data_IF_012185855922
#
_entry.id   IF_012185855922
#
_cell.length_a   1.000
_cell.length_b   1.000
_cell.length_c   1.000
_cell.angle_alpha   90.00
_cell.angle_beta   90.00
_cell.angle_gamma   90.00
#
_symmetry.space_group_name_H-M   'P 1'
#
loop_
_entity.id
_entity.type
_entity.pdbx_description
1 polymer ?
#
# COMPACT_ATOMS: atom_id res chain seq x y z
N UNK A 1 -2.66 7.97 -6.85
CA UNK A 1 -2.72 6.22 -6.55
C UNK A 1 -3.97 6.07 -6.22
N UNK A 2 -4.58 4.99 -6.78
CA UNK A 2 -6.49 4.63 -6.85
C UNK A 2 -6.58 3.38 -7.10
N UNK A 3 -6.51 2.82 -5.36
CA UNK A 3 -7.28 1.63 -5.25
C UNK A 3 -6.26 0.93 -4.30
N UNK A 4 -6.16 1.35 -3.29
CA UNK A 4 -6.24 1.05 -1.63
C UNK A 4 -7.11 -0.17 -1.22
N UNK A 5 -6.60 -1.32 -1.15
CA UNK A 5 -7.80 -2.22 -1.12
C UNK A 5 -6.93 -3.05 0.37
N UNK A 6 -7.89 -4.04 1.22
CA UNK A 6 -7.36 -4.62 2.45
C UNK A 6 -7.11 -6.05 2.15
N UNK A 7 -6.10 -6.92 2.51
CA UNK A 7 -5.29 -7.81 2.09
C UNK A 7 -4.81 -8.30 3.65
N UNK A 8 -5.26 -9.55 3.55
CA UNK A 8 -5.02 -10.38 4.91
C UNK A 8 -3.66 -10.62 4.98
N UNK A 9 -2.95 -10.78 6.04
CA UNK A 9 -1.51 -11.34 5.77
C UNK A 9 -1.46 -12.74 5.91
N UNK A 10 -2.11 -13.35 6.56
CA UNK A 10 -2.37 -14.68 6.64
C UNK A 10 -2.22 -15.58 5.08
N UNK A 11 -3.77 -15.08 5.12
CA UNK A 11 -4.27 -16.17 3.74
C UNK A 11 -4.08 -15.27 2.64
N UNK A 12 -3.26 -13.94 2.39
CA UNK A 12 -3.40 -13.12 1.24
C UNK A 12 -4.74 -13.07 0.58
N UNK A 13 -5.90 -13.43 1.26
CA UNK A 13 -7.71 -12.78 0.77
C UNK A 13 -7.40 -11.56 1.07
N UNK A 14 -7.76 -10.70 -0.84
CA UNK A 14 -8.24 -9.56 -0.87
C UNK A 14 -9.82 -9.16 -0.29
N UNK A 15 -9.86 -7.96 0.28
CA UNK A 15 -11.29 -7.22 0.71
C UNK A 15 -11.32 -5.94 0.36
N UNK A 16 -12.58 -5.39 -0.04
CA UNK A 16 -12.85 -3.93 -0.29
C UNK A 16 -12.38 -3.05 0.88
N UNK A 17 -12.61 -1.62 0.65
CA UNK A 17 -11.45 -0.60 1.34
C UNK A 17 -12.95 -0.92 2.61
N UNK A 18 -13.09 -1.04 3.74
CA UNK A 18 -13.64 -0.57 4.56
C UNK A 18 -13.33 -0.36 6.06
N UNK A 19 -13.86 -0.01 6.96
CA UNK A 19 -13.27 0.14 8.62
C UNK A 19 -13.39 -1.36 8.93
N UNK A 20 -12.60 -2.06 8.28
CA UNK A 20 -12.18 -3.73 8.85
C UNK A 20 -10.83 -3.72 8.92
N UNK A 21 -10.95 -4.71 10.05
CA UNK A 21 -8.91 -5.13 10.66
C UNK A 21 -8.87 -6.68 10.77
N UNK A 22 -9.94 -7.33 10.44
CA UNK A 22 -9.74 -9.07 11.06
C UNK A 22 -10.37 -9.53 9.43
N UNK A 23 -9.77 -10.67 9.35
CA UNK A 23 -10.46 -11.86 7.93
C UNK A 23 -11.23 -12.26 8.57
N UNK A 24 -12.33 -12.71 7.92
CA UNK A 24 -13.38 -13.48 7.88
C UNK A 24 -13.12 -14.96 7.88
N UNK A 25 -12.03 -15.28 7.36
CA UNK A 25 -12.13 -16.73 7.08
C UNK A 25 -11.03 -17.35 8.46
N UNK A 26 -9.79 -16.65 8.75
CA UNK A 26 -8.97 -17.14 9.58
C UNK A 26 -8.42 -16.06 10.71
N UNK A 27 -9.16 -15.26 10.46
CA UNK A 27 -9.30 -14.43 11.83
C UNK A 27 -8.09 -13.45 12.10
N UNK A 28 -7.31 -13.56 11.02
CA UNK A 28 -5.80 -12.38 11.23
C UNK A 28 -5.81 -11.41 10.74
N UNK A 29 -5.04 -10.55 10.38
CA UNK A 29 -5.08 -8.93 10.85
C UNK A 29 -5.23 -8.95 9.50
N UNK A 30 -6.02 -7.64 8.71
CA UNK A 30 -6.24 -7.18 7.27
C UNK A 30 -4.92 -6.05 7.31
N UNK A 31 -4.31 -5.73 6.52
CA UNK A 31 -3.68 -5.07 5.88
C UNK A 31 -3.86 -4.09 4.98
N UNK A 32 -3.24 -3.05 4.80
CA UNK A 32 -3.58 -1.75 3.38
C UNK A 32 -2.71 -2.28 2.44
N UNK A 33 -3.01 -3.22 1.15
CA UNK A 33 -2.50 -3.26 0.08
C UNK A 33 -2.42 -2.07 -0.44
N UNK A 34 -1.26 -1.45 -1.31
CA UNK A 34 -0.91 -0.12 -2.15
C UNK A 34 -0.46 -0.85 -3.57
N UNK A 35 -1.24 -0.55 -4.69
CA UNK A 35 -0.98 0.17 -6.04
C UNK A 35 0.27 0.62 -5.75
N UNK A 36 1.43 0.28 -5.77
CA UNK A 36 2.69 1.14 -6.34
C UNK A 36 2.80 0.95 -7.62
N UNK A 37 3.19 2.00 -8.11
CA UNK A 37 3.86 2.21 -9.52
C UNK A 37 5.10 1.85 -9.37
N UNK A 38 5.26 1.14 -10.68
CA UNK A 38 6.75 0.41 -11.49
C UNK A 38 8.17 1.97 -11.50
N UNK A 39 8.68 1.37 -10.20
CA UNK A 39 9.48 3.08 -9.73
C UNK A 39 10.93 2.18 -9.65
N UNK A 40 12.15 3.49 -10.16
CA UNK A 40 13.45 2.83 -9.92
C UNK A 40 14.22 4.19 -9.22
N UNK A 41 15.25 2.99 -8.88
CA UNK A 41 16.43 4.03 -8.43
C UNK A 41 16.81 5.59 -8.90
N UNK A 42 16.79 5.51 -10.52
CA UNK A 42 16.97 6.72 -10.78
C UNK A 42 15.62 7.62 -11.58
N UNK A 43 14.79 7.23 -10.78
CA UNK A 43 13.40 8.23 -10.93
C UNK A 43 13.56 9.39 -9.80
N UNK A 44 14.20 9.29 -9.13
CA UNK A 44 14.44 10.30 -7.96
C UNK A 44 15.56 10.92 -8.18
N UNK A 45 16.56 10.46 -8.76
CA UNK A 45 18.13 11.00 -8.76
C UNK A 45 18.27 12.92 -8.65
N UNK A 46 16.95 13.45 -9.92
CA UNK A 46 17.04 14.68 -10.29
C UNK A 46 16.26 15.48 -9.35
N UNK A 47 15.63 15.16 -8.23
CA UNK A 47 14.55 15.57 -7.39
C UNK A 47 15.39 16.19 -6.15
N UNK A 48 15.15 17.11 -5.42
CA UNK A 48 15.77 17.69 -4.18
C UNK A 48 15.14 16.77 -3.02
N UNK A 49 16.15 16.98 -2.07
CA UNK A 49 16.47 16.13 -0.87
C UNK A 49 15.02 16.39 0.13
N UNK A 50 13.97 16.70 -0.57
CA UNK A 50 12.99 16.70 1.10
C UNK A 50 12.26 15.50 0.87
N UNK A 51 11.46 15.59 2.19
CA UNK A 51 10.54 14.66 2.43
C UNK A 51 9.42 14.19 1.26
N UNK A 52 9.01 14.91 0.29
CA UNK A 52 8.29 14.86 -0.84
C UNK A 52 8.91 14.09 -1.94
N UNK A 53 10.15 14.23 -1.99
CA UNK A 53 10.69 13.23 -2.93
C UNK A 53 10.51 11.98 -3.72
N UNK A 54 9.92 10.99 -2.67
CA UNK A 54 8.96 10.22 -2.79
C UNK A 54 7.62 10.20 -2.70
N UNK A 55 7.28 11.09 -3.28
CA UNK A 55 5.68 11.29 -3.44
C UNK A 55 5.06 10.02 -3.68
N UNK A 56 5.30 9.35 -4.81
CA UNK A 56 4.77 8.19 -5.30
C UNK A 56 4.80 6.77 -4.41
N UNK A 57 5.70 7.28 -2.90
CA UNK A 57 5.44 5.99 -2.08
C UNK A 57 4.69 6.24 -0.82
N UNK A 58 4.06 7.48 -0.38
CA UNK A 58 3.68 8.27 0.33
C UNK A 58 2.44 7.55 0.20
N UNK A 59 1.58 6.99 1.88
CA UNK A 59 0.67 6.45 1.84
C UNK A 59 -0.20 7.74 2.36
N UNK A 60 -0.45 8.73 1.34
CA UNK A 60 -1.04 9.78 1.84
C UNK A 60 -2.65 9.60 0.48
#
# INVERSE_FOLDING_TARGET
MARTSLQCRECKKDYENGFKYICDECFGPLDVKYDFPAINKDTFSNREHTYWRYFELLPI
#
